data_IF_587148621153
#
_entry.id   IF_587148621153
#
_cell.length_a   1.000
_cell.length_b   1.000
_cell.length_c   1.000
_cell.angle_alpha   90.00
_cell.angle_beta   90.00
_cell.angle_gamma   90.00
#
_symmetry.space_group_name_H-M   'P 1'
#
loop_
_entity.id
_entity.type
_entity.pdbx_description
1 polymer ?
#
# COMPACT_ATOMS: atom_id res chain seq x y z
N UNK A 1 -2.79 -29.05 -10.43
CA UNK A 1 -1.85 -28.95 -9.49
C UNK A 1 -2.08 -27.56 -8.71
N UNK A 2 -2.34 -27.83 -7.60
CA UNK A 2 -2.57 -26.13 -6.69
C UNK A 2 -1.80 -25.71 -6.18
N UNK A 3 -1.68 -24.04 -6.54
CA UNK A 3 -0.12 -23.30 -6.05
C UNK A 3 0.13 -23.62 -4.76
N UNK A 4 1.04 -23.40 -4.14
CA UNK A 4 1.17 -23.71 -2.83
C UNK A 4 0.43 -22.00 -2.04
N UNK A 5 0.25 -22.13 -0.75
CA UNK A 5 -0.49 -20.80 -0.26
C UNK A 5 0.68 -19.90 -0.26
N UNK A 6 1.82 -19.76 0.23
CA UNK A 6 3.14 -19.29 0.06
C UNK A 6 3.15 -18.49 -1.08
N UNK A 7 3.01 -19.22 -1.99
CA UNK A 7 3.27 -18.29 -3.56
C UNK A 7 1.90 -17.42 -4.08
N UNK A 8 1.20 -17.50 -3.60
CA UNK A 8 0.01 -16.37 -3.78
C UNK A 8 0.10 -15.18 -3.52
N UNK A 9 -0.34 -14.02 -4.44
CA UNK A 9 -0.12 -12.56 -4.64
C UNK A 9 -0.50 -11.79 -3.53
N UNK A 10 -0.31 -11.54 -2.40
CA UNK A 10 -1.03 -10.56 -2.06
C UNK A 10 -0.73 -8.72 -2.37
N UNK A 11 -0.06 -8.48 -2.77
CA UNK A 11 0.05 -7.25 -3.43
C UNK A 11 0.83 -7.28 -4.85
N UNK A 12 -0.29 -7.29 -5.73
CA UNK A 12 -0.43 -7.41 -7.32
C UNK A 12 0.53 -6.23 -8.25
N UNK A 13 1.18 -4.90 -7.56
CA UNK A 13 1.80 -3.97 -8.08
C UNK A 13 2.83 -4.04 -7.45
N UNK A 14 3.65 -4.58 -6.77
CA UNK A 14 4.55 -4.88 -5.99
C UNK A 14 5.18 -6.34 -5.94
N UNK A 15 4.40 -7.47 -6.81
CA UNK A 15 4.70 -8.50 -6.89
C UNK A 15 5.04 -9.82 -5.33
N UNK A 16 4.36 -8.98 -4.47
CA UNK A 16 4.31 -9.84 -3.51
C UNK A 16 3.59 -10.94 -2.76
N UNK A 17 3.84 -11.60 -2.26
CA UNK A 17 3.67 -12.96 -1.61
C UNK A 17 3.35 -13.05 -0.29
N UNK A 18 2.20 -14.03 0.17
CA UNK A 18 1.86 -14.04 1.26
C UNK A 18 3.13 -14.80 2.10
N UNK A 19 3.86 -15.45 1.11
CA UNK A 19 5.23 -16.06 1.63
C UNK A 19 5.96 -14.67 2.20
N UNK A 20 6.48 -13.50 1.48
CA UNK A 20 6.86 -13.04 1.64
C UNK A 20 7.03 -11.95 3.05
N UNK A 21 5.34 -11.82 3.23
CA UNK A 21 4.67 -11.24 4.53
C UNK A 21 4.62 -11.82 5.54
N UNK A 22 4.96 -13.65 5.64
CA UNK A 22 5.48 -14.47 6.68
C UNK A 22 6.82 -13.86 7.46
N UNK A 23 7.39 -14.03 6.43
CA UNK A 23 9.20 -13.93 6.31
C UNK A 23 8.90 -12.37 6.85
N UNK A 24 8.69 -11.30 6.39
CA UNK A 24 8.69 -10.57 6.77
C UNK A 24 8.53 -10.11 8.58
N UNK A 25 7.12 -10.69 9.21
CA UNK A 25 6.44 -11.01 10.20
C UNK A 25 7.22 -11.62 11.19
N UNK A 26 8.11 -13.02 10.78
CA UNK A 26 8.74 -13.72 11.19
C UNK A 26 10.05 -12.59 11.13
N UNK A 27 10.67 -11.96 11.07
CA UNK A 27 11.53 -10.81 10.91
C UNK A 27 11.86 -9.82 12.33
N UNK A 28 10.01 -9.64 12.56
CA UNK A 28 9.59 -8.73 13.51
C UNK A 28 8.97 -7.77 12.91
N UNK A 29 8.65 -8.00 11.92
CA UNK A 29 7.33 -6.87 11.35
C UNK A 29 6.30 -6.48 12.51
N UNK A 30 5.72 -5.57 12.99
CA UNK A 30 4.44 -5.49 13.84
C UNK A 30 3.73 -4.39 13.53
N UNK A 31 3.57 -3.89 12.58
CA UNK A 31 2.95 -3.02 11.81
C UNK A 31 2.49 -3.10 10.81
N UNK A 32 1.63 -2.22 10.09
CA UNK A 32 1.21 -2.49 8.63
C UNK A 32 2.58 -1.51 7.78
N UNK A 33 2.82 -0.37 8.65
CA UNK A 33 4.20 0.20 8.15
C UNK A 33 5.30 -0.47 7.89
N UNK A 34 5.77 -1.47 9.01
CA UNK A 34 6.73 -2.44 8.95
C UNK A 34 6.88 -3.24 7.68
N UNK A 35 5.92 -3.80 7.74
CA UNK A 35 5.96 -4.36 6.41
C UNK A 35 5.63 -3.57 5.05
N UNK A 36 5.23 -2.52 5.17
CA UNK A 36 5.37 -1.62 4.14
C UNK A 36 6.95 -1.80 3.60
N UNK A 37 7.78 -1.08 4.48
CA UNK A 37 9.06 -0.54 4.40
C UNK A 37 9.99 -1.93 3.79
N UNK A 38 9.00 -3.11 4.48
CA UNK A 38 10.66 -4.24 4.37
C UNK A 38 10.10 -4.85 3.04
N UNK A 39 8.89 -4.50 2.30
CA UNK A 39 7.95 -5.76 1.07
C UNK A 39 7.79 -4.36 0.33
N UNK A 40 7.53 -3.43 0.27
CA UNK A 40 7.07 -2.54 -0.40
C UNK A 40 5.80 -2.46 -0.66
N UNK A 41 4.91 -3.72 -0.07
CA UNK A 41 3.84 -3.34 -0.17
C UNK A 41 2.71 -2.67 -0.10
N UNK A 42 1.97 -2.27 -1.09
CA UNK A 42 1.01 -1.20 -0.69
C UNK A 42 1.63 0.03 -0.85
N UNK A 43 2.94 0.62 -1.56
CA UNK A 43 3.78 1.78 -2.30
C UNK A 43 3.43 2.00 -4.08
N UNK A 44 2.89 0.33 -4.65
CA UNK A 44 2.58 1.09 -5.92
C UNK A 44 1.27 1.42 -6.51
N UNK A 45 0.90 1.35 -7.68
CA UNK A 45 0.28 2.21 -8.50
C UNK A 45 -1.27 2.28 -7.55
N UNK A 46 -1.69 1.46 -6.84
CA UNK A 46 -2.86 1.26 -6.21
C UNK A 46 -2.96 1.61 -4.85
N UNK A 47 -1.73 2.15 -3.87
CA UNK A 47 -1.28 3.01 -2.73
C UNK A 47 -1.74 2.25 -2.05
N UNK A 48 -2.37 0.62 -1.91
CA UNK A 48 -2.57 -0.45 -1.16
C UNK A 48 -4.01 -0.48 -0.84
N UNK A 49 -4.62 0.34 -1.72
CA UNK A 49 -6.10 -0.01 -1.82
C UNK A 49 -6.55 -1.73 -1.82
N UNK A 50 -5.78 -2.57 -2.40
CA UNK A 50 -6.44 -4.06 -2.80
C UNK A 50 -5.42 -4.69 -1.42
N UNK A 51 -4.25 -4.65 -1.35
CA UNK A 51 -3.46 -5.37 -0.21
C UNK A 51 -3.88 -5.08 1.13
N UNK A 52 -3.92 -3.66 1.71
CA UNK A 52 -3.78 -3.14 2.90
C UNK A 52 -4.45 -4.18 3.75
N UNK A 53 -6.14 -4.49 3.75
CA UNK A 53 -6.64 -4.99 4.47
C UNK A 53 -6.75 -6.75 4.62
N UNK A 54 -5.75 -6.95 3.55
CA UNK A 54 -4.90 -8.27 3.65
C UNK A 54 -4.04 -8.91 4.50
N UNK A 55 -3.10 -7.83 4.21
CA UNK A 55 -1.60 -7.20 5.59
C UNK A 55 -2.45 -7.49 6.98
N UNK A 56 -3.52 -6.66 6.83
CA UNK A 56 -4.30 -6.10 8.59
C UNK A 56 -4.60 -7.20 8.87
N UNK A 57 -5.35 -8.54 8.25
CA UNK A 57 -5.74 -9.48 8.27
C UNK A 57 -4.79 -10.64 8.34
N UNK A 58 -3.92 -11.12 8.43
CA UNK A 58 -2.44 -11.39 8.28
C UNK A 58 -1.78 -10.93 9.61
N UNK A 59 -1.73 -9.96 10.16
CA UNK A 59 -1.30 -9.26 11.19
C UNK A 59 -1.89 -9.70 12.69
N UNK A 60 -3.73 -9.68 12.50
CA UNK A 60 -4.54 -10.09 12.85
C UNK A 60 -4.36 -11.58 13.56
N UNK A 61 -3.76 -12.38 12.45
CA UNK A 61 -4.07 -13.72 12.29
C UNK A 61 -2.68 -14.28 13.25
N UNK A 62 -1.62 -13.08 13.45
CA UNK A 62 -0.22 -13.38 13.70
C UNK A 62 -0.58 -12.94 15.41
N UNK A 63 -1.57 -12.42 15.90
CA UNK A 63 -1.74 -12.19 17.22
C UNK A 63 -1.06 -10.59 17.41
N UNK A 64 -0.67 -9.65 16.44
CA UNK A 64 -0.09 -8.29 16.70
C UNK A 64 -1.27 -7.44 17.03
N UNK A 65 -1.16 -6.68 17.80
CA UNK A 65 -2.05 -5.34 17.96
C UNK A 65 -1.41 -4.47 17.37
N UNK A 66 -2.08 -4.16 16.02
CA UNK A 66 -1.61 -2.79 15.70
C UNK A 66 -2.25 -1.63 15.68
N UNK A 67 -1.58 -0.54 15.98
CA UNK A 67 -2.44 0.41 15.75
C UNK A 67 -2.92 1.35 14.46
N UNK A 68 -4.25 0.77 14.13
CA UNK A 68 -4.39 0.88 12.97
C UNK A 68 -4.55 3.02 12.21
N UNK A 69 -4.84 3.54 13.41
CA UNK A 69 -4.57 5.14 12.78
C UNK A 69 -3.72 5.32 12.12
N UNK A 70 -2.27 4.60 12.32
CA UNK A 70 -0.79 5.07 11.16
C UNK A 70 -0.87 4.20 9.84
N UNK A 71 -1.72 3.89 9.40
CA UNK A 71 -1.70 3.88 8.04
C UNK A 71 -2.72 4.58 7.26
N UNK A 72 -2.64 6.06 7.00
CA UNK A 72 -2.88 7.07 7.25
C UNK A 72 -3.45 7.02 5.31
N UNK A 73 -4.47 7.19 4.42
CA UNK A 73 -4.14 7.47 3.30
C UNK A 73 -3.54 8.65 3.01
N UNK A 74 -2.55 9.19 2.40
CA UNK A 74 -2.22 10.65 1.91
C UNK A 74 -3.08 11.24 0.74
N UNK A 75 -3.44 12.11 0.70
CA UNK A 75 -3.59 13.29 -0.85
C UNK A 75 -2.48 12.88 -1.34
N UNK A 76 -2.60 12.50 -3.34
CA UNK A 76 -4.06 12.21 -3.61
C UNK A 76 -4.37 10.99 -3.52
N UNK A 77 -5.73 10.56 -3.55
CA UNK A 77 -6.12 8.95 -3.54
C UNK A 77 -5.90 7.96 -4.45
N UNK A 78 -6.16 8.96 -5.31
CA UNK A 78 -5.73 8.31 -6.67
C UNK A 78 -4.68 9.28 -7.74
N UNK A 79 -3.97 8.39 -8.76
CA UNK A 79 -3.02 8.79 -9.72
C UNK A 79 -3.83 10.24 -10.20
N UNK A 80 -3.56 11.51 -10.41
CA UNK A 80 -3.24 12.94 -11.12
C UNK A 80 -2.67 12.89 -11.82
N UNK A 81 -3.04 13.55 -13.39
CA UNK A 81 -2.13 13.94 -14.10
C UNK A 81 -1.36 15.11 -13.56
N UNK A 82 -0.11 15.40 -13.74
CA UNK A 82 0.46 16.41 -13.50
C UNK A 82 -0.25 17.93 -14.38
N UNK A 83 -0.49 17.46 -15.66
CA UNK A 83 -1.39 18.55 -16.22
C UNK A 83 -2.59 18.97 -15.84
N UNK A 84 -2.98 17.95 -15.18
CA UNK A 84 -4.51 18.78 -14.42
C UNK A 84 -4.74 19.29 -13.53
N UNK A 85 -3.37 19.19 -12.77
CA UNK A 85 -2.68 20.14 -11.86
C UNK A 85 -2.13 21.45 -12.17
N UNK A 86 -1.80 21.69 -13.03
CA UNK A 86 -1.30 22.90 -13.49
C UNK A 86 -2.49 23.66 -14.33
N UNK A 87 -3.62 23.36 -14.85
CA UNK A 87 -4.99 23.73 -15.44
C UNK A 87 -5.42 24.60 -14.57
N UNK A 88 -5.51 24.32 -13.42
CA UNK A 88 -5.81 25.31 -11.88
C UNK A 88 -5.09 26.67 -12.36
N UNK A 89 -3.77 26.81 -12.11
CA UNK A 89 -3.38 28.34 -12.09
C UNK A 89 -3.32 28.39 -12.90
N UNK A 90 -2.70 28.10 -14.20
CA UNK A 90 -3.52 28.23 -15.81
C UNK A 90 -4.55 29.03 -16.10
N UNK A 91 -5.48 28.82 -15.83
CA UNK A 91 -7.14 29.75 -15.64
C UNK A 91 -6.87 31.33 -14.78
N UNK A 92 -5.85 31.23 -13.94
CA UNK A 92 -5.84 32.35 -12.68
C UNK A 92 -4.66 32.93 -13.30
N UNK A 93 -3.69 32.63 -14.11
CA UNK A 93 -2.93 33.42 -14.83
C UNK A 93 -2.80 33.78 -16.08
N UNK A 94 -4.21 33.49 -16.79
CA UNK A 94 -4.74 34.04 -17.88
C UNK A 94 -6.09 35.35 -17.26
N UNK A 95 -6.52 35.18 -16.58
CA UNK A 95 -7.37 35.92 -15.65
C UNK A 95 -6.84 37.06 -15.15
N UNK A 96 -5.42 36.91 -14.86
CA UNK A 96 -4.76 37.90 -14.36
C UNK A 96 -4.08 38.96 -15.64
N UNK A 97 -4.18 38.75 -16.64
CA UNK A 97 -3.46 39.27 -17.42
C UNK A 97 -4.58 40.02 -18.30
#
# INVERSE_FOLDING_TARGET
>A
MVPNEDDIYVCRCEEVTVGDIKRAIAAGARSVRDIKVRTNAGMGVCQGMTCRKNIERMLREAKIDFDACCTHQRFPVRLLNVGDLTAITREEDEACR
#
